data_IF_772195004805
#
_entry.id   IF_772195004805
#
_cell.length_a   1.000
_cell.length_b   1.000
_cell.length_c   1.000
_cell.angle_alpha   90.00
_cell.angle_beta   90.00
_cell.angle_gamma   90.00
#
_symmetry.space_group_name_H-M   'P 1'
#
loop_
_entity.id
_entity.type
_entity.pdbx_description
1 polymer ?
#
# COMPACT_ATOMS: atom_id res chain seq x y z
N UNK A 1 -12.01 14.23 -7.73
CA UNK A 1 -11.46 12.94 -7.11
C UNK A 1 -10.90 13.34 -5.76
N UNK A 2 -12.02 13.16 -5.18
CA UNK A 2 -11.95 13.83 -3.44
C UNK A 2 -11.70 12.59 -2.30
N UNK A 3 -11.61 11.32 -3.03
CA UNK A 3 -11.96 10.05 -2.06
C UNK A 3 -11.29 9.87 -1.30
N UNK A 4 -9.60 10.05 -0.93
CA UNK A 4 -8.50 9.64 -0.07
C UNK A 4 -8.18 10.46 0.60
N UNK A 5 -8.24 12.02 0.70
CA UNK A 5 -7.91 13.02 1.12
C UNK A 5 -9.18 12.93 2.42
N UNK A 6 -10.40 13.28 2.04
CA UNK A 6 -11.70 13.05 3.20
C UNK A 6 -11.76 11.81 3.79
N UNK A 7 -11.03 10.51 3.37
CA UNK A 7 -11.05 10.09 4.23
C UNK A 7 -9.66 9.71 5.36
N UNK A 8 -8.91 10.45 4.79
CA UNK A 8 -7.66 10.41 5.78
C UNK A 8 -7.77 11.77 6.77
N UNK A 9 -8.74 12.37 6.21
CA UNK A 9 -9.08 13.72 7.05
C UNK A 9 -9.73 13.25 8.36
N UNK A 10 -10.90 12.45 8.39
CA UNK A 10 -11.73 11.45 8.80
C UNK A 10 -11.06 10.90 9.67
N UNK A 11 -10.37 9.48 9.60
CA UNK A 11 -9.47 8.94 10.18
C UNK A 11 -8.38 9.37 11.36
N UNK A 12 -7.74 10.92 10.99
CA UNK A 12 -7.19 11.39 11.71
C UNK A 12 -7.46 12.44 12.60
N UNK A 13 -8.94 13.04 12.38
CA UNK A 13 -9.53 13.71 13.52
C UNK A 13 -10.00 12.31 14.33
N UNK A 14 -10.63 11.24 14.01
CA UNK A 14 -11.02 10.33 14.67
C UNK A 14 -9.42 9.49 15.56
N UNK A 15 -8.62 10.25 15.39
CA UNK A 15 -7.19 9.37 16.20
C UNK A 15 -6.53 8.45 15.48
N UNK A 16 -6.65 8.07 14.14
CA UNK A 16 -5.13 7.72 13.70
C UNK A 16 -4.68 8.00 13.17
N UNK A 17 -3.18 7.89 13.19
CA UNK A 17 -1.99 8.55 13.23
C UNK A 17 -1.33 8.54 11.85
N UNK A 18 -0.72 9.71 11.14
CA UNK A 18 -0.13 9.69 9.75
C UNK A 18 1.27 9.41 9.67
N UNK A 19 1.70 8.73 8.93
CA UNK A 19 2.93 8.50 8.41
C UNK A 19 4.04 10.16 8.09
N UNK A 20 4.04 10.54 8.77
CA UNK A 20 5.01 11.86 8.62
C UNK A 20 6.46 11.32 8.22
N UNK A 21 6.92 10.46 8.47
CA UNK A 21 8.49 10.24 8.16
C UNK A 21 8.97 9.17 7.26
N UNK A 22 9.72 9.21 6.45
CA UNK A 22 10.07 7.76 5.91
C UNK A 22 10.28 6.40 5.87
N UNK A 23 10.66 6.59 7.96
CA UNK A 23 11.05 5.89 8.76
C UNK A 23 9.30 5.81 8.83
N UNK A 24 9.03 4.84 8.92
CA UNK A 24 7.36 4.66 9.68
C UNK A 24 7.58 3.06 10.26
N UNK A 25 7.29 3.97 12.15
CA UNK A 25 7.27 2.65 13.21
C UNK A 25 5.95 2.24 13.32
N UNK A 26 5.78 1.04 13.56
CA UNK A 26 4.35 0.15 13.95
C UNK A 26 3.79 1.05 14.85
N UNK A 27 2.24 1.13 15.08
CA UNK A 27 1.76 2.01 16.31
C UNK A 27 1.53 0.75 17.39
N UNK A 28 1.45 0.46 18.31
CA UNK A 28 1.11 -0.75 19.09
C UNK A 28 -0.79 -0.52 19.44
N UNK A 29 -1.19 0.54 19.82
CA UNK A 29 -3.12 0.58 19.76
C UNK A 29 -3.13 2.12 19.09
N UNK A 30 -4.22 1.72 17.90
CA UNK A 30 -4.66 2.52 17.10
C UNK A 30 -4.66 1.93 15.81
N UNK A 31 -4.68 3.31 14.78
CA UNK A 31 -4.95 3.01 13.43
C UNK A 31 -3.37 4.00 12.70
N UNK A 32 -2.92 3.55 11.85
CA UNK A 32 -1.92 4.23 11.19
C UNK A 32 -2.17 4.29 9.77
N UNK A 33 -2.45 5.36 8.96
CA UNK A 33 -2.97 5.69 7.73
C UNK A 33 -1.64 6.13 7.30
N UNK A 34 -1.55 5.31 5.47
CA UNK A 34 -0.38 5.63 4.79
C UNK A 34 -1.17 5.89 3.45
N UNK A 35 -0.53 6.52 2.45
CA UNK A 35 -0.49 6.56 1.46
C UNK A 35 0.27 5.59 0.60
N UNK A 36 -0.63 5.02 -0.43
CA UNK A 36 -0.33 3.81 -1.16
C UNK A 36 -0.95 4.20 -2.89
N UNK A 37 0.43 3.53 -3.72
CA UNK A 37 0.00 3.39 -5.45
C UNK A 37 0.15 2.49 -5.61
N UNK A 38 -0.79 1.51 -6.35
CA UNK A 38 -0.85 0.33 -6.37
C UNK A 38 0.14 0.18 -7.78
N UNK A 39 -0.04 0.83 -8.53
CA UNK A 39 1.12 0.39 -10.10
C UNK A 39 2.62 1.09 -9.29
N UNK A 40 2.78 1.81 -8.81
CA UNK A 40 3.93 2.13 -8.07
C UNK A 40 4.60 0.53 -7.11
N UNK A 41 3.30 0.09 -6.70
CA UNK A 41 3.82 -1.12 -5.31
C UNK A 41 4.33 -2.55 -6.10
N UNK A 42 3.45 -2.51 -6.87
CA UNK A 42 4.10 -3.97 -8.66
C UNK A 42 5.55 -3.45 -9.04
N UNK A 43 5.44 -2.21 -9.35
CA UNK A 43 6.99 -1.75 -9.74
C UNK A 43 8.23 -1.89 -8.77
N UNK A 44 7.56 -1.04 -7.30
CA UNK A 44 9.23 -1.65 -6.65
C UNK A 44 9.06 -3.17 -6.06
N UNK A 45 7.70 -4.33 -6.42
CA UNK A 45 8.02 -5.25 -6.29
C UNK A 45 9.10 -6.22 -7.68
N UNK A 46 8.77 -4.95 -8.54
CA UNK A 46 9.46 -6.26 -9.58
C UNK A 46 9.11 -6.48 -10.49
N UNK A 47 7.52 -6.42 -10.58
CA UNK A 47 6.40 -7.48 -11.00
C UNK A 47 5.92 -6.70 -12.45
N UNK A 48 4.98 -7.26 -13.58
CA UNK A 48 4.59 -6.99 -14.25
C UNK A 48 3.52 -6.51 -13.54
N UNK A 49 2.91 -5.36 -13.56
CA UNK A 49 1.26 -4.44 -12.65
C UNK A 49 0.05 -5.30 -13.66
N UNK A 50 -0.65 -5.67 -13.34
CA UNK A 50 -1.73 -5.93 -14.06
C UNK A 50 -2.57 -5.06 -15.07
N UNK A 51 -2.84 -5.38 -15.97
CA UNK A 51 -3.25 -4.63 -16.80
C UNK A 51 -4.70 -3.51 -16.34
N UNK A 52 -5.37 -2.37 -16.77
CA UNK A 52 -6.09 -1.66 -16.90
C UNK A 52 -7.47 -2.47 -16.11
N UNK A 53 -8.13 -2.32 -15.71
CA UNK A 53 -9.54 -2.84 -14.94
C UNK A 53 -10.32 -3.51 -16.49
N UNK A 54 -10.48 -2.74 -17.60
CA UNK A 54 -11.34 -3.13 -18.55
C UNK A 54 -10.67 -4.10 -19.64
N UNK A 55 -9.48 -4.54 -19.70
CA UNK A 55 -8.55 -5.57 -20.08
C UNK A 55 -8.02 -6.50 -19.22
N UNK A 56 -8.41 -6.36 -17.89
CA UNK A 56 -7.56 -7.26 -17.37
C UNK A 56 -8.65 -8.60 -17.16
N UNK A 57 -7.88 -10.12 -17.76
CA UNK A 57 -8.55 -11.30 -17.60
C UNK A 57 -8.53 -11.47 -16.26
N UNK A 58 -9.42 -13.02 -15.80
CA UNK A 58 -9.16 -13.76 -14.76
C UNK A 58 -7.49 -14.53 -14.55
N UNK A 59 -7.14 -15.02 -15.84
CA UNK A 59 -5.96 -15.26 -16.09
C UNK A 59 -4.38 -14.45 -15.62
N UNK A 60 -4.94 -13.04 -16.05
CA UNK A 60 -3.90 -12.13 -15.59
C UNK A 60 -4.13 -11.92 -13.97
N UNK A 61 -5.26 -12.29 -13.50
CA UNK A 61 -5.38 -12.08 -11.77
C UNK A 61 -4.76 -13.38 -11.00
N UNK A 62 -5.17 -14.63 -11.31
CA UNK A 62 -4.46 -15.97 -11.21
C UNK A 62 -2.92 -15.88 -11.61
N UNK A 63 -2.37 -15.45 -12.36
CA UNK A 63 -0.69 -15.30 -12.42
C UNK A 63 -0.14 -14.34 -11.55
N UNK A 64 -0.98 -12.84 -11.60
CA UNK A 64 0.11 -12.22 -10.59
C UNK A 64 -0.61 -12.64 -9.17
N UNK A 65 -1.78 -13.26 -8.63
CA UNK A 65 -2.05 -13.62 -7.25
C UNK A 65 -0.90 -14.58 -7.19
N UNK A 66 -0.60 -15.37 -8.28
CA UNK A 66 0.29 -16.65 -8.25
C UNK A 66 1.62 -16.52 -7.02
N UNK A 67 2.02 -15.77 -8.41
CA UNK A 67 3.55 -14.87 -8.08
C UNK A 67 3.11 -14.05 -6.34
N UNK A 68 2.67 -13.34 -6.43
CA UNK A 68 2.54 -12.64 -4.83
C UNK A 68 1.97 -13.79 -3.87
N UNK A 69 1.38 -15.23 -4.07
CA UNK A 69 1.17 -16.35 -3.38
C UNK A 69 2.73 -16.63 -2.56
N UNK A 70 3.54 -17.38 -3.87
CA UNK A 70 4.74 -17.66 -3.71
C UNK A 70 5.54 -16.63 -2.93
N UNK A 71 5.54 -15.28 -3.06
CA UNK A 71 6.32 -14.51 -2.57
C UNK A 71 6.25 -14.35 -1.12
N UNK A 72 4.89 -14.41 -0.30
CA UNK A 72 3.83 -14.11 0.69
C UNK A 72 3.60 -14.83 1.51
N UNK A 73 3.93 -16.05 0.80
CA UNK A 73 2.87 -17.21 1.95
C UNK A 73 1.76 -17.46 1.66
N UNK A 74 0.92 -16.64 1.01
CA UNK A 74 -0.54 -16.25 1.04
C UNK A 74 -1.53 -17.90 0.12
N UNK A 75 -2.49 -18.16 0.63
CA UNK A 75 -3.44 -19.30 0.55
C UNK A 75 -3.14 -19.24 -1.20
N UNK A 76 -3.13 -20.09 -2.08
CA UNK A 76 -2.51 -19.88 -3.81
C UNK A 76 -4.25 -20.96 -3.88
N UNK A 77 -5.21 -21.26 -3.30
CA UNK A 77 -6.43 -21.17 -3.53
C UNK A 77 -6.87 -20.32 -3.59
N UNK A 78 -7.15 -19.38 -2.93
CA UNK A 78 -7.83 -18.15 -3.31
C UNK A 78 -7.66 -17.38 -4.66
N UNK A 79 -8.65 -16.93 -5.55
CA UNK A 79 -9.19 -16.00 -6.36
C UNK A 79 -9.34 -14.68 -6.37
N UNK A 80 -8.41 -13.52 -5.89
CA UNK A 80 -8.68 -12.34 -5.33
C UNK A 80 -9.39 -11.42 -6.81
N UNK A 81 -10.37 -10.76 -6.85
CA UNK A 81 -10.61 -9.61 -8.34
C UNK A 81 -9.34 -8.80 -8.19
N UNK A 82 -9.81 -7.95 -9.57
CA UNK A 82 -8.50 -6.98 -10.08
C UNK A 82 -8.34 -6.49 -8.63
N UNK A 83 -9.53 -5.97 -8.13
CA UNK A 83 -9.66 -4.17 -7.24
C UNK A 83 -8.92 -5.57 -5.79
N UNK A 84 -9.11 -6.50 -5.66
CA UNK A 84 -8.72 -7.01 -4.60
C UNK A 84 -7.11 -7.33 -4.34
N UNK A 85 -6.61 -7.19 -5.64
CA UNK A 85 -5.22 -7.78 -5.89
C UNK A 85 -4.47 -5.79 -5.72
N UNK A 86 -5.01 -5.06 -6.15
CA UNK A 86 -4.73 -3.89 -6.30
C UNK A 86 -4.70 -3.50 -4.84
N UNK A 87 -5.57 -3.47 -3.98
CA UNK A 87 -6.11 -3.80 -2.63
C UNK A 87 -4.60 -3.89 -1.62
N UNK A 88 -4.39 -5.53 -1.97
CA UNK A 88 -3.72 -6.56 -1.17
C UNK A 88 -1.93 -5.80 -2.01
N UNK A 89 -1.48 -5.92 -2.66
CA UNK A 89 -0.32 -5.14 -3.49
C UNK A 89 0.25 -3.63 -2.84
N UNK A 90 -0.96 -2.76 -3.13
CA UNK A 90 -0.89 -1.93 -1.90
C UNK A 90 -0.55 -2.01 0.00
N UNK A 91 -1.32 -3.07 0.21
CA UNK A 91 -1.42 -3.05 1.54
C UNK A 91 0.24 -4.18 2.29
N UNK A 92 0.86 -4.41 0.91
CA UNK A 92 2.26 -5.26 1.27
C UNK A 92 3.53 -4.92 1.85
N UNK A 93 3.17 -3.10 2.43
CA UNK A 93 4.59 -2.48 2.66
C UNK A 93 3.89 -2.97 4.43
N UNK A 94 2.72 -3.14 4.70
CA UNK A 94 2.17 -3.22 5.76
C UNK A 94 2.96 -4.46 6.71
N UNK A 95 3.23 -5.48 6.08
CA UNK A 95 3.98 -6.46 6.42
C UNK A 95 5.40 -6.37 7.46
N UNK A 96 5.85 -5.76 6.21
CA UNK A 96 7.35 -5.66 6.76
C UNK A 96 7.59 -4.06 7.77
N UNK A 97 6.38 -2.98 7.54
CA UNK A 97 6.39 -1.98 8.89
C UNK A 97 6.16 -2.89 10.24
N UNK A 98 5.04 -3.96 10.32
CA UNK A 98 4.74 -4.66 11.63
C UNK A 98 6.03 -5.40 11.72
N UNK A 99 6.07 -5.71 11.07
CA UNK A 99 7.93 -6.77 11.43
C UNK A 99 8.99 -6.38 11.94
N UNK A 100 9.00 -4.73 11.90
CA UNK A 100 10.04 -4.51 11.62
C UNK A 100 11.26 -3.68 10.71
N UNK A 101 10.79 -4.67 9.38
CA UNK A 101 11.67 -4.97 8.46
C UNK A 101 11.93 -3.49 7.58
N UNK A 102 12.80 -2.86 8.71
CA UNK A 102 12.56 -1.18 7.43
C UNK A 102 13.41 -1.15 5.45
N UNK A 103 14.14 -2.31 5.17
CA UNK A 103 14.33 -3.13 4.34
C UNK A 103 12.91 -3.71 3.21
N UNK A 104 11.96 -3.41 3.86
CA UNK A 104 10.95 -4.85 3.04
C UNK A 104 9.43 -3.33 2.91
N UNK A 105 10.22 -2.34 2.75
CA UNK A 105 9.00 -1.12 1.90
C UNK A 105 10.15 0.38 2.04
N UNK A 106 9.84 0.77 1.01
CA UNK A 106 10.24 2.30 0.72
C UNK A 106 8.80 3.49 1.09
N UNK A 107 9.08 4.50 1.95
CA UNK A 107 8.27 5.95 1.51
C UNK A 107 8.83 6.60 0.73
N UNK A 108 8.25 7.15 -0.30
CA UNK A 108 9.02 8.06 -1.46
C UNK A 108 7.80 9.41 -1.25
N UNK A 109 8.14 10.61 -0.91
CA UNK A 109 7.65 11.79 -1.63
C UNK A 109 8.11 12.51 -0.60
N UNK A 110 7.18 13.68 0.00
CA UNK A 110 7.86 14.59 0.70
C UNK A 110 6.87 14.71 2.26
N UNK A 111 7.59 14.50 3.58
CA UNK A 111 6.85 15.12 4.60
C UNK A 111 5.63 15.91 4.44
N UNK A 112 4.66 15.02 4.95
CA UNK A 112 3.30 16.01 5.05
C UNK A 112 3.34 17.54 6.08
N UNK A 113 2.50 18.46 5.85
CA UNK A 113 2.52 19.30 6.26
C UNK A 113 0.88 20.18 6.34
N UNK A 114 0.39 20.66 7.32
CA UNK A 114 -1.35 21.34 7.19
C UNK A 114 -0.86 22.66 6.36
N UNK A 115 -2.04 23.14 5.95
CA UNK A 115 -2.32 24.05 4.66
C UNK A 115 -3.67 24.08 5.03
N UNK A 116 -4.57 25.02 4.98
CA UNK A 116 -5.95 25.87 5.90
C UNK A 116 -6.92 24.61 5.79
N UNK A 117 -6.02 24.19 6.91
CA UNK A 117 -6.70 23.03 7.87
C UNK A 117 -6.85 21.43 7.08
N UNK A 118 -5.75 21.70 5.77
CA UNK A 118 -5.74 19.76 5.40
C UNK A 118 -4.04 19.62 5.06
N UNK A 119 -3.88 18.19 5.48
CA UNK A 119 -2.67 17.93 5.10
C UNK A 119 -2.22 18.02 3.51
N UNK A 120 -1.27 18.51 2.99
CA UNK A 120 -0.66 18.62 2.06
C UNK A 120 0.80 17.75 2.01
N UNK A 121 0.94 17.40 1.17
CA UNK A 121 2.18 16.37 0.15
C UNK A 121 1.84 15.01 0.94
N UNK A 122 2.50 14.41 1.33
CA UNK A 122 3.11 12.80 2.44
C UNK A 122 3.97 11.78 1.20
N UNK A 123 3.81 10.64 2.19
CA UNK A 123 4.43 9.56 1.47
C UNK A 123 3.52 8.60 0.73
N UNK A 124 4.37 8.15 -0.40
CA UNK A 124 3.41 6.69 -1.41
C UNK A 124 4.07 5.96 -0.58
N UNK A 125 3.85 5.04 0.67
CA UNK A 125 4.48 4.01 0.89
C UNK A 125 4.61 2.48 -0.31
N UNK A 126 5.63 2.02 -0.56
CA UNK A 126 5.30 0.88 -1.69
C UNK A 126 6.15 -0.26 -0.84
N UNK A 127 6.12 -1.41 -1.01
CA UNK A 127 6.46 -2.61 -0.69
C UNK A 127 7.52 -2.45 -1.19
N UNK A 128 8.80 -3.37 -1.14
CA UNK A 128 9.98 -3.70 -1.85
C UNK A 128 10.37 -4.93 -1.88
N UNK A 129 10.28 -5.54 -3.25
CA UNK A 129 11.37 -6.89 -3.33
C UNK A 129 12.31 -7.31 -2.22
N UNK A 130 12.62 -8.21 -1.06
CA UNK A 130 13.29 -8.43 -0.01
C UNK A 130 14.14 -8.39 -1.12
N UNK A 131 15.31 -8.54 -0.78
CA UNK A 131 16.74 -9.09 -1.43
C UNK A 131 17.08 -10.12 -0.60
#
# INVERSE_FOLDING_TARGET
MEFSIGVFAHLIAEGALLGINQSIEPIADGLLVLESFPRSAWRKLKMIPLPAKANATSSDCEERFGELAGRYGLKPELRPSHDDLQALVAGLAGIAIVGRKHDGYVAEGASPFQHDGHWVEGFIVNPTAIQ
#
